data_IF_052240584944
#
_entry.id   IF_052240584944
#
_cell.length_a   1.000
_cell.length_b   1.000
_cell.length_c   1.000
_cell.angle_alpha   90.00
_cell.angle_beta   90.00
_cell.angle_gamma   90.00
#
_symmetry.space_group_name_H-M   'P 1'
#
loop_
_entity.id
_entity.type
_entity.pdbx_description
1 polymer ?
#
# COMPACT_ATOMS: atom_id res chain seq x y z
N UNK A 1 -5.49 12.09 -16.32
CA UNK A 1 -5.39 11.26 -15.20
C UNK A 1 -4.30 10.92 -15.06
N UNK A 2 -3.16 11.04 -13.68
CA UNK A 2 -2.04 10.57 -13.48
C UNK A 2 -2.34 9.40 -13.13
N UNK A 3 -1.40 8.08 -13.33
CA UNK A 3 -1.41 6.49 -13.15
C UNK A 3 -1.37 6.52 -11.66
N UNK A 4 -0.72 6.77 -10.84
CA UNK A 4 -1.21 7.00 -9.73
C UNK A 4 -2.37 7.58 -9.37
N UNK A 5 -2.95 8.50 -9.60
CA UNK A 5 -4.56 8.74 -9.81
C UNK A 5 -5.38 8.03 -10.01
N UNK A 6 -5.29 7.50 -10.83
CA UNK A 6 -6.22 6.06 -11.44
C UNK A 6 -5.82 4.71 -10.07
N UNK A 7 -4.95 4.20 -9.49
CA UNK A 7 -4.84 3.42 -8.66
C UNK A 7 -4.99 3.91 -7.63
N UNK A 8 -5.05 5.07 -6.88
CA UNK A 8 -5.85 5.87 -5.45
C UNK A 8 -7.28 5.31 -6.07
N UNK A 9 -7.42 6.17 -6.98
CA UNK A 9 -9.44 5.94 -7.50
C UNK A 9 -10.05 4.64 -7.02
N UNK A 10 -9.24 3.54 -7.77
CA UNK A 10 -9.44 2.33 -7.73
C UNK A 10 -9.35 1.71 -6.63
N UNK A 11 -8.66 1.87 -6.13
CA UNK A 11 -8.53 1.27 -4.38
C UNK A 11 -8.59 1.64 -3.23
N UNK A 12 -9.30 3.03 -3.32
CA UNK A 12 -10.30 3.57 -2.58
C UNK A 12 -11.80 3.44 -1.99
N UNK A 13 -12.05 2.69 -3.87
CA UNK A 13 -13.43 2.12 -3.39
C UNK A 13 -13.58 0.56 -2.50
N UNK A 14 -12.19 -0.01 -2.23
CA UNK A 14 -12.09 -1.02 -1.40
C UNK A 14 -11.82 -0.88 0.17
N UNK A 15 -12.44 -1.24 1.19
CA UNK A 15 -12.77 -1.04 2.72
C UNK A 15 -10.78 -1.13 2.87
N UNK A 16 -10.81 -2.80 2.97
CA UNK A 16 -9.80 -3.42 3.28
C UNK A 16 -8.65 -3.60 1.65
N UNK A 17 -7.65 -4.00 1.41
CA UNK A 17 -6.95 -4.93 0.77
C UNK A 17 -5.91 -5.82 1.09
N UNK A 18 -5.42 -6.38 0.58
CA UNK A 18 -4.60 -7.32 0.71
C UNK A 18 -2.83 -7.40 0.23
N UNK A 19 -2.28 -7.41 1.84
CA UNK A 19 -0.58 -6.47 0.86
C UNK A 19 0.33 -8.20 1.12
N UNK A 20 0.30 -8.30 0.25
CA UNK A 20 1.61 -9.72 0.12
C UNK A 20 3.09 -8.90 -0.01
N UNK A 21 3.99 -9.68 0.88
CA UNK A 21 5.31 -9.83 0.99
C UNK A 21 5.99 -11.19 0.80
N UNK A 22 7.46 -11.39 0.74
CA UNK A 22 8.04 -12.50 0.40
C UNK A 22 8.98 -12.52 2.18
N UNK A 23 8.75 -13.38 2.75
CA UNK A 23 9.55 -14.19 3.44
C UNK A 23 10.62 -15.26 3.02
N UNK A 24 12.01 -14.54 2.87
CA UNK A 24 12.45 -15.67 1.93
C UNK A 24 12.04 -16.52 1.00
N UNK A 25 11.27 -17.49 0.96
CA UNK A 25 10.84 -17.78 -0.32
C UNK A 25 9.14 -18.13 0.12
N UNK A 26 8.87 -17.76 0.87
CA UNK A 26 7.46 -17.72 1.28
C UNK A 26 6.71 -16.53 1.04
N UNK A 27 5.61 -16.28 0.54
CA UNK A 27 4.71 -15.34 0.16
C UNK A 27 3.48 -15.60 1.66
N UNK A 28 3.76 -14.35 2.23
CA UNK A 28 2.95 -13.60 3.15
C UNK A 28 2.22 -12.73 3.23
N UNK A 29 0.60 -12.71 3.26
CA UNK A 29 -0.20 -11.91 3.29
C UNK A 29 -1.30 -11.28 4.44
N UNK A 30 -1.58 -10.40 5.10
CA UNK A 30 -2.60 -9.81 5.06
C UNK A 30 -3.14 -8.51 4.60
N UNK A 31 -4.06 -7.72 5.64
CA UNK A 31 -5.27 -7.26 5.47
C UNK A 31 -4.81 -5.99 6.17
N UNK A 32 -5.11 -4.25 5.29
CA UNK A 32 -4.28 -3.50 5.37
C UNK A 32 -5.47 -2.55 4.95
N UNK A 33 -5.30 -1.19 5.40
CA UNK A 33 -6.81 -0.16 5.36
C UNK A 33 -5.61 1.21 4.70
N UNK A 34 -4.52 1.36 5.27
CA UNK A 34 -3.72 2.80 5.40
C UNK A 34 -3.58 2.72 3.70
N UNK A 35 -3.94 3.72 3.11
CA UNK A 35 -3.53 4.41 2.01
C UNK A 35 -4.32 6.12 1.77
N UNK A 36 -3.23 6.68 1.21
CA UNK A 36 -3.31 8.09 0.81
C UNK A 36 -2.46 8.56 -0.18
N UNK A 37 -2.44 9.52 -0.46
CA UNK A 37 -1.98 10.35 -1.79
C UNK A 37 -1.14 11.32 -1.17
N UNK A 38 0.23 11.31 -1.41
CA UNK A 38 1.33 12.82 -1.09
C UNK A 38 2.05 12.38 -2.39
N UNK A 39 2.45 14.01 -2.34
CA UNK A 39 3.27 14.65 -3.09
C UNK A 39 2.90 13.88 -4.65
N UNK A 40 1.30 13.59 -4.83
CA UNK A 40 1.24 12.77 -6.56
C UNK A 40 1.17 11.22 -6.37
N UNK A 41 1.24 11.16 -5.40
CA UNK A 41 2.06 9.47 -5.64
C UNK A 41 1.28 8.89 -4.21
N UNK A 42 1.18 7.58 -4.59
CA UNK A 42 -0.15 6.76 -3.57
C UNK A 42 1.39 6.49 -2.31
N UNK A 43 0.61 6.42 -1.20
CA UNK A 43 2.03 5.92 -0.36
C UNK A 43 0.75 4.85 0.65
N UNK A 44 1.47 4.39 1.11
CA UNK A 44 1.35 3.60 2.35
C UNK A 44 2.12 3.67 3.76
N UNK A 45 1.27 3.50 4.54
CA UNK A 45 2.31 3.34 5.72
C UNK A 45 1.47 2.27 6.80
N UNK A 46 2.94 1.72 7.95
CA UNK A 46 3.30 0.48 8.54
C UNK A 46 4.22 0.89 9.71
N UNK A 47 3.82 0.03 10.44
CA UNK A 47 4.41 -0.17 11.66
C UNK A 47 6.20 -0.38 11.53
N UNK A 48 6.96 0.11 11.87
CA UNK A 48 8.46 -0.14 11.75
C UNK A 48 9.17 -1.17 12.47
N UNK A 49 7.78 -1.47 13.43
CA UNK A 49 8.20 -2.82 14.61
C UNK A 49 7.26 -4.08 14.22
N UNK A 50 6.87 -3.89 13.08
CA UNK A 50 5.84 -5.26 12.67
C UNK A 50 7.30 -5.77 11.23
N UNK A 51 6.60 -7.25 11.24
CA UNK A 51 7.36 -8.32 10.46
C UNK A 51 7.14 -7.89 9.23
N UNK A 52 5.67 -7.09 9.10
CA UNK A 52 5.59 -6.95 7.09
C UNK A 52 6.80 -5.76 7.04
N UNK A 53 7.39 -4.66 7.69
CA UNK A 53 8.03 -4.07 7.34
C UNK A 53 9.73 -4.67 7.43
N UNK A 54 10.15 -5.73 8.09
CA UNK A 54 11.23 -6.18 7.68
C UNK A 54 10.98 -6.75 6.71
N UNK A 55 10.13 -7.59 6.57
CA UNK A 55 10.14 -8.57 5.08
C UNK A 55 10.41 -7.38 3.92
N UNK A 56 9.57 -6.19 4.06
CA UNK A 56 9.93 -5.13 2.94
C UNK A 56 11.65 -4.65 2.58
N UNK A 57 12.19 -4.45 3.73
CA UNK A 57 13.05 -4.05 3.66
C UNK A 57 14.91 -5.02 3.40
N UNK A 58 13.94 -6.37 3.21
CA UNK A 58 14.81 -7.38 2.86
C UNK A 58 14.64 -8.01 1.18
N UNK A 59 13.16 -7.77 0.75
CA UNK A 59 12.97 -8.06 -0.41
C UNK A 59 11.61 -6.48 -0.59
N UNK A 60 11.89 -6.08 -1.39
CA UNK A 60 10.85 -4.56 -1.24
C UNK A 60 9.57 -4.77 -2.47
N UNK A 61 9.74 -6.32 -3.38
CA UNK A 61 8.46 -6.59 -4.25
C UNK A 61 7.48 -6.74 -3.23
N UNK A 62 6.43 -6.44 -3.49
CA UNK A 62 5.09 -6.26 -3.00
C UNK A 62 3.78 -6.74 -4.41
N UNK A 63 2.67 -7.06 -3.43
CA UNK A 63 1.51 -7.82 -4.08
C UNK A 63 0.11 -7.03 -3.39
N UNK A 64 -0.81 -6.34 -4.41
CA UNK A 64 -2.09 -6.23 -3.76
C UNK A 64 -3.30 -6.42 -4.08
N UNK A 65 -4.13 -6.80 -3.54
CA UNK A 65 -5.24 -7.45 -4.01
C UNK A 65 -6.18 -6.85 -3.38
N UNK A 66 -7.22 -6.51 -3.78
CA UNK A 66 -8.75 -5.84 -3.38
C UNK A 66 -9.68 -6.42 -4.60
N UNK A 67 -11.09 -6.75 -3.26
CA UNK A 67 -11.77 -7.64 -4.04
C UNK A 67 -13.19 -7.24 -3.76
N UNK A 68 -14.34 -7.07 -4.58
CA UNK A 68 -15.71 -6.57 -3.88
C UNK A 68 -16.91 -7.25 -4.89
N UNK A 69 -17.28 -8.68 -4.64
CA UNK A 69 -17.88 -9.16 -5.89
C UNK A 69 -17.25 -9.61 -6.72
N UNK A 70 -17.81 -9.56 -8.35
CA UNK A 70 -16.78 -9.86 -8.66
C UNK A 70 -15.86 -9.32 -9.50
N UNK A 71 -15.44 -8.24 -8.71
CA UNK A 71 -14.42 -7.03 -9.26
C UNK A 71 -13.92 -7.11 -8.76
N UNK A 72 -12.39 -6.88 -8.85
CA UNK A 72 -11.13 -6.90 -8.06
C UNK A 72 -9.99 -5.93 -9.06
N UNK A 73 -9.22 -5.97 -7.88
CA UNK A 73 -7.58 -5.05 -8.49
C UNK A 73 -6.24 -5.94 -7.93
N UNK A 74 -5.34 -5.79 -8.96
CA UNK A 74 -3.86 -5.98 -8.51
C UNK A 74 -3.15 -5.07 -8.90
N UNK A 75 -2.01 -4.79 -8.04
CA UNK A 75 -0.98 -4.13 -7.91
C UNK A 75 0.70 -4.87 -7.44
N UNK A 76 1.40 -5.14 -8.37
CA UNK A 76 2.62 -5.66 -7.87
C UNK A 76 3.12 -4.64 -8.38
N UNK A 77 4.02 -4.14 -7.40
CA UNK A 77 5.37 -3.12 -7.09
C UNK A 77 6.56 -3.20 -6.63
N UNK A 78 7.18 -2.30 -6.79
CA UNK A 78 8.50 -2.62 -5.56
C UNK A 78 8.43 -0.60 -4.63
N UNK A 79 8.72 -1.38 -3.17
CA UNK A 79 8.29 -0.11 -2.58
C UNK A 79 9.61 0.45 -2.74
N UNK A 80 9.71 2.06 -2.68
CA UNK A 80 10.36 3.47 -2.68
C UNK A 80 10.09 3.70 -1.20
N UNK A 81 10.93 3.75 -0.50
CA UNK A 81 11.02 4.19 1.26
C UNK A 81 11.36 5.40 1.63
N UNK A 82 10.39 6.08 2.50
CA UNK A 82 10.19 7.74 2.44
C UNK A 82 10.21 7.88 3.40
N UNK A 83 11.56 8.30 3.85
CA UNK A 83 11.22 9.01 5.30
C UNK A 83 11.06 10.55 5.89
N UNK A 84 10.80 11.05 4.84
CA UNK A 84 10.19 12.53 4.90
C UNK A 84 9.16 12.50 6.18
N UNK A 85 9.74 13.33 7.02
CA UNK A 85 8.31 13.35 8.16
C UNK A 85 7.25 14.36 7.41
N UNK A 86 7.10 14.80 6.72
CA UNK A 86 5.88 15.25 5.68
C UNK A 86 5.04 13.93 5.19
N UNK A 87 5.71 13.32 5.03
CA UNK A 87 4.85 11.49 4.40
C UNK A 87 4.16 11.02 5.62
N UNK A 88 4.69 10.81 6.61
CA UNK A 88 4.21 10.21 8.16
C UNK A 88 3.45 11.28 8.35
N UNK A 89 3.32 12.70 8.06
CA UNK A 89 2.02 13.51 8.50
C UNK A 89 0.84 13.46 8.03
N UNK A 90 1.40 13.40 6.85
CA UNK A 90 0.20 13.05 5.92
C UNK A 90 -0.51 11.77 6.11
N UNK A 91 -0.12 10.78 6.40
CA UNK A 91 -0.46 9.46 6.89
C UNK A 91 -1.62 9.86 7.85
N UNK A 92 -1.38 10.74 9.03
CA UNK A 92 -1.88 10.75 10.02
C UNK A 92 -3.01 11.94 10.12
N UNK A 93 -2.81 12.61 8.77
CA UNK A 93 -4.01 13.60 8.69
C UNK A 93 -5.20 12.73 7.25
N UNK A 94 -4.61 11.81 6.49
CA UNK A 94 -5.41 10.88 6.00
C UNK A 94 -6.50 9.26 6.79
N UNK A 95 -5.52 9.55 8.62
CA UNK A 95 -6.50 8.53 9.37
C UNK A 95 -5.74 9.28 10.64
N UNK A 96 -6.54 9.85 10.97
CA UNK A 96 -6.15 10.68 12.66
C UNK A 96 -6.11 9.69 13.81
N UNK A 97 -6.43 8.54 13.96
CA UNK A 97 -7.26 7.60 15.17
C UNK A 97 -5.06 7.02 15.02
N UNK A 98 -4.83 6.76 13.93
CA UNK A 98 -2.80 6.29 13.91
C UNK A 98 -2.09 7.30 15.04
N UNK A 99 -2.57 8.37 15.61
CA UNK A 99 -1.94 8.71 16.32
C UNK A 99 -1.70 8.38 17.81
N UNK A 100 -3.13 7.96 17.93
CA UNK A 100 -3.00 6.78 19.45
C UNK A 100 -1.99 6.00 19.43
N UNK A 101 -1.39 5.62 18.32
CA UNK A 101 -0.58 4.20 18.07
C UNK A 101 0.70 4.38 18.19
N UNK A 102 1.14 5.42 17.08
CA UNK A 102 2.19 5.94 17.38
C UNK A 102 2.82 7.16 17.64
N UNK A 103 2.82 7.50 19.00
CA UNK A 103 3.82 8.26 19.44
C UNK A 103 4.39 7.96 20.33
N UNK A 104 5.31 9.56 21.05
CA UNK A 104 6.37 8.86 21.98
C UNK A 104 5.78 8.52 23.48
N UNK A 105 5.25 8.46 23.18
CA UNK A 105 4.55 7.31 24.96
C UNK A 105 4.28 5.91 24.71
N UNK A 106 4.06 5.07 23.05
CA UNK A 106 4.10 3.85 23.09
C UNK A 106 5.82 3.90 22.38
N UNK A 107 6.22 4.17 21.53
CA UNK A 107 7.56 4.17 21.01
C UNK A 107 6.93 3.97 20.25
N UNK A 108 6.06 3.47 19.54
CA UNK A 108 6.14 3.11 18.24
C UNK A 108 6.33 4.11 16.88
N UNK A 109 6.67 3.82 15.86
CA UNK A 109 6.67 4.52 14.48
C UNK A 109 6.56 4.00 13.57
N UNK A 110 6.02 4.54 12.14
CA UNK A 110 5.37 4.33 11.33
C UNK A 110 6.21 4.87 10.05
N UNK A 111 6.44 3.58 9.10
CA UNK A 111 7.58 4.04 7.95
C UNK A 111 6.64 4.50 6.76
N UNK A 112 6.69 4.92 5.43
CA UNK A 112 6.12 5.21 4.74
C UNK A 112 7.00 5.19 3.80
N UNK A 113 5.69 4.90 2.37
CA UNK A 113 6.58 4.23 1.46
C UNK A 113 5.93 4.87 0.25
N UNK A 114 6.25 4.63 -1.01
CA UNK A 114 5.40 4.45 -2.27
C UNK A 114 5.78 3.49 -3.47
N UNK A 115 5.55 3.55 -4.38
CA UNK A 115 6.17 2.91 -5.14
C UNK A 115 6.77 2.83 -6.63
N UNK A 116 7.41 1.40 -7.30
CA UNK A 116 7.90 1.96 -8.60
C UNK A 116 8.02 0.68 -8.87
N UNK A 117 8.35 0.91 -10.96
CA UNK A 117 8.10 -0.67 -11.29
C UNK A 117 6.65 -1.09 -10.68
N UNK A 118 5.93 -0.74 -11.82
CA UNK A 118 4.63 -1.29 -11.10
C UNK A 118 3.76 -1.77 -12.08
N UNK A 119 2.61 -2.76 -11.98
CA UNK A 119 2.21 -3.67 -12.57
C UNK A 119 0.91 -3.76 -12.41
N UNK A 120 -0.20 -2.96 -12.40
CA UNK A 120 -1.58 -2.82 -12.11
C UNK A 120 -2.69 -3.10 -13.21
N UNK A 121 -3.61 -4.12 -12.45
CA UNK A 121 -4.52 -4.90 -13.46
C UNK A 121 -5.90 -4.54 -12.65
N UNK A 122 -7.03 -4.27 -13.84
CA UNK A 122 -7.89 -4.07 -13.31
C UNK A 122 -9.10 -4.98 -13.60
N UNK A 123 -9.61 -5.25 -12.82
CA UNK A 123 -10.63 -7.16 -13.47
C UNK A 123 -12.02 -6.69 -12.57
N UNK A 124 -13.14 -5.89 -13.49
CA UNK A 124 -14.79 -5.33 -13.57
C UNK A 124 -14.93 -7.17 -13.42
N UNK A 125 -14.63 -8.20 -13.72
CA UNK A 125 -15.86 -9.49 -13.98
C UNK A 125 -15.09 -10.69 -13.71
N UNK A 126 -14.03 -10.49 -12.77
CA UNK A 126 -13.53 -12.13 -12.84
C UNK A 126 -13.08 -13.19 -14.14
N UNK A 127 -13.26 -12.32 -14.99
CA UNK A 127 -12.60 -12.46 -16.44
C UNK A 127 -11.17 -12.33 -17.20
N UNK A 128 -10.58 -11.87 -16.31
CA UNK A 128 -9.74 -11.28 -16.45
C UNK A 128 -9.14 -9.39 -16.56
N UNK A 129 -8.08 -9.23 -16.99
CA UNK A 129 -8.02 -7.43 -17.00
C UNK A 129 -8.86 -7.16 -17.94
N UNK A 130 -9.64 -6.03 -18.00
CA UNK A 130 -10.05 -5.37 -18.98
C UNK A 130 -8.89 -3.77 -19.25
N UNK A 131 -8.45 -3.39 -18.20
CA UNK A 131 -7.45 -3.00 -18.20
C UNK A 131 -6.43 -2.81 -16.99
N UNK A 132 -4.94 -2.40 -17.93
CA UNK A 132 -3.60 -2.74 -17.27
C UNK A 132 -3.00 -1.38 -17.19
N UNK A 133 -2.12 -1.36 -15.89
CA UNK A 133 -0.68 0.10 -16.25
C UNK A 133 0.47 -0.59 -15.60
N UNK A 134 1.45 0.06 -16.41
CA UNK A 134 2.83 -0.23 -16.27
C UNK A 134 3.44 0.71 -16.31
N UNK A 135 4.06 0.81 -14.77
CA UNK A 135 4.35 2.46 -14.62
C UNK A 135 5.95 2.10 -13.27
#
# INVERSE_FOLDING_TARGET
MSEMQQVFDELSTYPIFYFATVDGDTPIQRPLGLRYMFDGKVYFGLGTFKAVWAQLQKNPRFSICACEGPRWFRLTATAVFDDNPAAVEAAFEAMPDLRNIYNEETGFKMGTFTFKDAHVEFIPRMMGAEKTLDF
#
